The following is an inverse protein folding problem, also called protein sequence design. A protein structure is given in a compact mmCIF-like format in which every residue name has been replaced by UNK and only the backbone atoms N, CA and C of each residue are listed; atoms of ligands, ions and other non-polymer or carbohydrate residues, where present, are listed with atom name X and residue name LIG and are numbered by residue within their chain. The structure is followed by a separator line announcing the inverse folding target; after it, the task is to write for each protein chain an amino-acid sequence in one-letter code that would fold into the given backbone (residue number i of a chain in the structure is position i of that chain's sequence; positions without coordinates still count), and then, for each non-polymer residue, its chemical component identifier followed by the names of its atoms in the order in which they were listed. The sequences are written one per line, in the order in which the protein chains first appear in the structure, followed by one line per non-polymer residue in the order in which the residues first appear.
data_IF_493531901626
#
_entry.id   IF_493531901626
#
_cell.length_a   1.000
_cell.length_b   1.000
_cell.length_c   1.000
_cell.angle_alpha   90.00
_cell.angle_beta   90.00
_cell.angle_gamma   90.00
#
_symmetry.space_group_name_H-M   'P 1'
#
loop_
_entity.id
_entity.type
_entity.pdbx_description
1 polymer ?
#
# COMPACT_ATOMS: atom_id res chain seq x y z
N UNK A 1 14.60 20.52 -18.73
CA UNK A 1 14.01 20.47 -17.66
C UNK A 1 13.56 22.39 -16.91
N UNK A 2 12.39 23.41 -17.65
CA UNK A 2 12.29 24.54 -16.59
C UNK A 2 12.62 24.31 -15.47
N UNK A 3 13.17 25.00 -14.23
CA UNK A 3 13.09 24.75 -13.31
C UNK A 3 11.53 25.39 -12.61
N UNK A 4 10.54 23.96 -12.25
CA UNK A 4 9.39 24.21 -12.05
C UNK A 4 9.54 25.31 -10.65
N UNK A 5 8.83 26.31 -10.77
CA UNK A 5 8.69 27.55 -9.34
C UNK A 5 8.27 26.63 -8.38
N UNK A 6 9.14 26.96 -7.22
CA UNK A 6 8.24 26.76 -5.88
C UNK A 6 7.07 27.26 -5.87
N UNK A 7 6.01 26.32 -5.74
CA UNK A 7 4.53 27.29 -5.66
C UNK A 7 4.51 27.83 -4.10
N UNK A 8 4.28 28.87 -3.87
CA UNK A 8 4.68 29.82 -2.31
C UNK A 8 4.04 28.58 -1.35
N UNK A 9 4.35 28.45 -0.48
CA UNK A 9 3.53 28.15 0.93
C UNK A 9 2.21 28.73 1.08
N UNK A 10 1.41 29.22 0.44
CA UNK A 10 0.48 29.74 0.85
C UNK A 10 -0.74 29.42 1.72
N UNK A 11 -1.06 29.93 2.75
CA UNK A 11 -2.17 29.65 3.71
C UNK A 11 -3.54 29.79 2.70
N UNK A 12 -4.41 28.73 2.98
CA UNK A 12 -5.50 28.82 1.93
C UNK A 12 -6.14 30.03 2.48
N UNK A 13 -6.47 30.92 1.45
CA UNK A 13 -7.60 32.29 1.85
C UNK A 13 -7.88 32.64 1.01
N UNK A 14 -9.29 32.70 1.01
CA UNK A 14 -10.46 33.53 0.06
C UNK A 14 -10.47 34.91 -0.23
N UNK A 15 -8.90 35.10 -0.98
CA UNK A 15 -8.26 36.03 -2.26
C UNK A 15 -8.93 35.18 -3.50
N UNK A 16 -9.69 35.69 -4.05
CA UNK A 16 -10.05 35.91 -5.72
C UNK A 16 -11.52 35.31 -5.42
N UNK A 17 -12.18 34.36 -4.25
CA UNK A 17 -13.39 34.38 -4.15
C UNK A 17 -14.59 35.60 -3.09
N UNK A 18 -15.78 35.38 -4.56
CA UNK A 18 -16.28 37.31 -4.60
C UNK A 18 -17.29 36.54 -3.38
N UNK A 19 -17.87 37.75 -2.54
CA UNK A 19 -19.16 37.01 -1.58
C UNK A 19 -20.20 36.11 -2.48
N UNK A 20 -20.65 36.52 -3.51
CA UNK A 20 -21.76 36.16 -4.94
C UNK A 20 -21.34 34.41 -4.60
N UNK A 21 -19.75 34.08 -5.24
CA UNK A 21 -19.18 33.00 -5.38
C UNK A 21 -19.50 32.13 -3.51
N UNK A 22 -19.06 33.14 -2.38
CA UNK A 22 -19.40 32.06 -1.28
C UNK A 22 -20.56 32.22 -1.17
N UNK A 23 -21.85 32.65 -1.19
CA UNK A 23 -22.86 33.00 -1.15
C UNK A 23 -23.69 31.28 -1.81
N UNK A 24 -23.30 31.52 -3.07
CA UNK A 24 -24.09 29.93 -3.69
C UNK A 24 -23.03 28.98 -3.34
N UNK A 25 -21.62 28.99 -2.89
CA UNK A 25 -21.10 27.57 -2.02
C UNK A 25 -21.78 27.11 -0.53
N UNK A 26 -22.55 28.28 0.39
CA UNK A 26 -23.13 27.86 1.47
C UNK A 26 -24.49 27.94 1.59
N UNK A 27 -24.95 29.16 1.26
CA UNK A 27 -26.39 29.83 1.61
C UNK A 27 -27.37 29.22 0.49
N UNK A 28 -27.28 29.14 -0.73
CA UNK A 28 -28.01 28.22 -2.87
C UNK A 28 -27.58 26.84 -2.42
N UNK A 29 -26.61 26.57 -1.86
CA UNK A 29 -26.54 24.73 -2.11
C UNK A 29 -26.69 24.53 -0.79
N UNK A 30 -27.89 23.40 -2.31
CA UNK A 30 -28.83 22.44 -1.07
C UNK A 30 -28.16 21.44 -0.42
N UNK A 31 -27.14 21.02 -1.19
CA UNK A 31 -26.61 19.76 -0.90
C UNK A 31 -25.32 20.48 0.92
N UNK A 32 -25.18 21.65 0.85
CA UNK A 32 -24.53 22.00 2.17
C UNK A 32 -25.12 22.36 2.83
N UNK A 33 -26.36 23.12 2.78
CA UNK A 33 -28.02 23.15 3.47
C UNK A 33 -27.72 21.83 4.70
N UNK A 34 -28.50 20.71 3.58
CA UNK A 34 -28.10 19.58 4.06
C UNK A 34 -27.43 19.11 5.12
N UNK A 35 -26.07 19.03 4.80
CA UNK A 35 -25.09 18.82 5.65
C UNK A 35 -25.16 19.63 6.55
N UNK A 36 -24.96 20.93 6.67
CA UNK A 36 -25.34 22.21 7.95
C UNK A 36 -26.04 21.42 8.96
N UNK A 37 -27.44 20.84 8.46
CA UNK A 37 -28.41 20.43 9.61
C UNK A 37 -28.08 19.21 10.04
N UNK A 38 -27.48 18.35 9.32
CA UNK A 38 -27.23 16.85 10.17
C UNK A 38 -26.11 17.06 11.05
N UNK A 39 -25.22 18.35 10.69
CA UNK A 39 -24.01 18.43 11.99
C UNK A 39 -24.69 19.20 13.03
N UNK A 40 -25.42 20.05 12.75
CA UNK A 40 -26.38 20.56 13.77
C UNK A 40 -27.04 19.79 14.68
N UNK A 41 -27.52 18.19 14.26
CA UNK A 41 -27.41 17.35 14.93
C UNK A 41 -27.29 16.58 15.68
N UNK A 42 -25.74 17.13 15.74
CA UNK A 42 -24.65 15.99 16.55
C UNK A 42 -24.44 16.99 17.93
N UNK A 43 -24.50 15.79 19.35
CA UNK A 43 -23.80 16.38 20.19
C UNK A 43 -22.03 16.63 20.09
N UNK A 44 -21.70 17.47 20.01
CA UNK A 44 -20.53 17.86 19.95
C UNK A 44 -19.36 17.51 21.41
N UNK A 45 -20.51 17.64 22.56
CA UNK A 45 -19.83 17.65 23.56
C UNK A 45 -19.11 16.04 24.00
N UNK A 46 -19.80 15.33 23.31
CA UNK A 46 -19.26 14.17 23.08
C UNK A 46 -18.57 13.99 22.09
N UNK A 47 -17.27 12.34 22.18
CA UNK A 47 -16.25 12.26 20.94
C UNK A 47 -17.21 11.76 19.29
N UNK A 48 -17.92 10.99 19.53
CA UNK A 48 -19.32 10.36 18.63
C UNK A 48 -19.76 11.07 17.69
N UNK A 49 -20.21 12.32 18.15
CA UNK A 49 -21.02 13.35 17.82
C UNK A 49 -19.97 13.89 17.14
N UNK A 50 -18.86 14.65 17.48
CA UNK A 50 -17.45 15.46 17.13
C UNK A 50 -17.19 14.42 15.83
N UNK A 51 -16.72 13.51 15.93
CA UNK A 51 -16.44 12.27 15.08
C UNK A 51 -17.80 12.36 13.47
N UNK A 52 -18.90 12.24 14.22
CA UNK A 52 -19.87 12.36 13.24
C UNK A 52 -20.49 13.29 12.53
N UNK A 53 -19.78 14.85 13.03
CA UNK A 53 -20.11 15.83 12.48
C UNK A 53 -18.94 15.71 11.54
N UNK A 54 -17.60 15.53 11.76
CA UNK A 54 -16.73 15.61 10.61
C UNK A 54 -16.71 14.53 9.75
N UNK A 55 -16.96 13.60 9.71
CA UNK A 55 -17.60 12.57 8.89
C UNK A 55 -18.88 13.24 7.90
N UNK A 56 -19.71 13.46 8.44
CA UNK A 56 -21.02 14.26 7.33
C UNK A 56 -19.82 15.38 6.76
N UNK A 57 -19.55 16.87 7.32
CA UNK A 57 -18.86 17.22 6.72
C UNK A 57 -17.75 16.76 5.64
N UNK A 58 -16.94 16.04 5.98
CA UNK A 58 -15.56 15.30 4.96
C UNK A 58 -16.64 14.23 3.23
N UNK A 59 -17.16 13.63 4.00
CA UNK A 59 -18.19 12.77 2.95
C UNK A 59 -19.05 12.90 2.22
N UNK A 60 -19.21 14.77 2.52
CA UNK A 60 -20.26 15.00 1.70
C UNK A 60 -19.23 15.52 0.17
N UNK A 61 -18.60 15.71 0.08
CA UNK A 61 -17.65 16.41 -1.71
C UNK A 61 -17.60 17.48 -1.32
N UNK A 62 -17.80 18.21 -0.75
CA UNK A 62 -18.10 19.53 -0.79
C UNK A 62 -16.68 20.57 -0.44
N UNK A 63 -16.52 20.64 -1.15
CA UNK A 63 -14.87 21.49 -1.35
C UNK A 63 -14.73 22.72 -0.82
N UNK A 64 -15.71 23.54 -0.24
CA UNK A 64 -15.73 24.43 0.69
C UNK A 64 -15.73 23.98 1.91
N UNK A 65 -15.70 22.72 2.70
CA UNK A 65 -14.83 22.05 3.59
C UNK A 65 -13.83 21.50 3.94
N UNK A 66 -13.25 21.24 2.42
CA UNK A 66 -11.75 21.25 2.48
C UNK A 66 -11.09 22.34 2.52
N UNK A 67 -11.56 23.58 1.60
CA UNK A 67 -11.12 24.77 1.99
C UNK A 67 -11.26 25.22 3.68
N UNK A 68 -12.26 25.43 4.27
CA UNK A 68 -11.87 25.13 5.67
C UNK A 68 -11.08 24.38 6.70
N UNK A 69 -11.34 23.28 6.34
CA UNK A 69 -10.16 21.86 7.14
C UNK A 69 -8.75 22.54 6.66
N UNK A 70 -8.36 23.03 5.68
CA UNK A 70 -7.06 23.45 5.24
C UNK A 70 -7.07 25.24 5.81
N UNK A 71 -7.75 25.74 6.44
CA UNK A 71 -7.57 27.16 6.76
C UNK A 71 -8.92 27.32 7.81
N UNK A 72 -9.33 26.96 8.77
CA UNK A 72 -10.33 26.97 9.48
C UNK A 72 -10.63 28.21 9.62
N UNK A 73 -10.08 29.57 10.16
CA UNK A 73 -10.06 31.03 10.31
C UNK A 73 -10.23 31.65 8.96
N UNK A 74 -10.53 31.45 7.86
CA UNK A 74 -11.07 32.29 6.80
C UNK A 74 -12.59 31.87 6.86
N UNK A 75 -13.32 30.79 7.15
CA UNK A 75 -14.44 30.62 7.05
C UNK A 75 -15.09 30.52 8.31
N UNK A 76 -15.00 30.61 9.60
CA UNK A 76 -15.36 30.22 10.99
C UNK A 76 -16.35 31.34 11.30
N UNK A 77 -16.47 32.75 10.93
CA UNK A 77 -17.35 33.48 11.15
C UNK A 77 -18.33 33.57 9.40
N UNK A 78 -18.56 32.60 8.74
CA UNK A 78 -19.08 32.75 6.98
C UNK A 78 -20.80 32.21 7.61
N UNK A 79 -20.43 30.52 8.55
CA UNK A 79 -21.59 30.16 8.79
C UNK A 79 -21.62 29.65 10.15
N UNK A 80 -22.35 29.49 10.75
CA UNK A 80 -22.34 28.39 12.03
C UNK A 80 -21.83 27.16 12.09
N UNK A 81 -22.32 26.41 11.20
CA UNK A 81 -21.40 25.28 10.62
C UNK A 81 -20.15 24.98 10.61
N UNK A 82 -19.32 26.18 10.69
CA UNK A 82 -18.31 25.96 10.68
C UNK A 82 -17.50 26.56 11.68
N UNK A 83 -18.20 27.37 12.76
CA UNK A 83 -17.82 27.23 13.71
C UNK A 83 -18.10 26.25 14.81
N UNK A 84 -19.14 25.30 14.27
CA UNK A 84 -19.28 23.82 15.23
C UNK A 84 -17.87 23.13 14.47
N UNK A 85 -17.88 23.07 13.79
CA UNK A 85 -16.71 22.20 13.12
C UNK A 85 -14.93 22.63 13.86
N UNK A 86 -15.15 23.87 14.39
CA UNK A 86 -14.11 24.06 14.88
C UNK A 86 -14.04 23.76 16.33
N UNK A 87 -14.92 23.09 16.47
CA UNK A 87 -15.01 22.29 18.11
C UNK A 87 -14.22 20.87 17.64
N UNK A 88 -14.72 20.54 16.62
CA UNK A 88 -14.40 18.97 15.82
C UNK A 88 -13.14 18.84 15.87
N UNK A 89 -12.30 20.25 15.27
CA UNK A 89 -11.22 19.63 14.96
C UNK A 89 -10.16 19.31 15.46
N UNK A 90 -9.94 19.41 16.67
CA UNK A 90 -9.68 17.86 17.71
C UNK A 90 -9.35 16.67 17.75
N UNK A 91 -10.59 16.29 17.21
CA UNK A 91 -11.04 14.51 16.81
C UNK A 91 -10.80 14.26 15.18
N UNK A 92 -10.24 15.30 14.72
CA UNK A 92 -9.36 15.06 13.20
C UNK A 92 -8.75 13.86 12.77
N UNK A 93 -7.89 13.84 13.83
CA UNK A 93 -6.32 12.38 14.28
C UNK A 93 -7.31 11.20 14.68
N UNK A 94 -8.34 11.09 15.33
CA UNK A 94 -9.01 10.36 15.72
C UNK A 94 -10.16 9.37 14.77
N UNK A 95 -10.88 10.42 13.87
CA UNK A 95 -11.74 10.71 12.77
C UNK A 95 -10.57 9.88 11.38
N UNK A 96 -9.66 10.13 11.24
CA UNK A 96 -8.65 10.07 10.11
C UNK A 96 -8.41 8.46 10.23
N UNK A 97 -7.55 8.30 12.09
CA UNK A 97 -7.26 7.15 12.06
C UNK A 97 -8.04 5.90 12.40
N UNK A 98 -9.40 6.08 13.06
CA UNK A 98 -10.40 5.05 12.86
C UNK A 98 -10.79 4.36 11.30
N UNK A 99 -10.81 5.72 9.83
CA UNK A 99 -10.69 5.30 9.20
C UNK A 99 -9.52 4.62 8.30
N UNK A 100 -8.73 4.23 8.62
CA UNK A 100 -7.16 3.57 8.39
C UNK A 100 -7.08 2.08 9.15
N UNK A 101 -7.41 2.53 10.06
CA UNK A 101 -7.86 1.30 11.46
C UNK A 101 -8.80 -0.14 10.75
N UNK A 102 -9.36 0.79 10.29
CA UNK A 102 -10.66 -0.60 10.11
C UNK A 102 -10.26 -1.20 8.71
N UNK A 103 -10.73 -2.47 8.58
CA UNK A 103 -10.34 -3.58 7.76
C UNK A 103 -10.95 -3.12 6.55
N UNK A 104 -10.66 -2.94 5.60
CA UNK A 104 -11.24 -2.43 3.96
C UNK A 104 -11.97 -3.35 4.00
N UNK A 105 -12.41 -4.77 3.88
CA UNK A 105 -13.43 -5.46 3.48
C UNK A 105 -14.98 -5.54 4.84
N UNK A 106 -14.18 -5.51 6.19
CA UNK A 106 -15.13 -6.10 7.03
C UNK A 106 -15.73 -4.42 7.65
N UNK A 107 -14.67 -3.59 7.45
CA UNK A 107 -15.31 -1.67 7.94
C UNK A 107 -14.55 -2.20 9.68
N UNK A 108 -14.42 -3.10 10.14
CA UNK A 108 -13.75 -3.38 11.61
C UNK A 108 -12.60 -3.24 11.99
N UNK A 109 -12.76 -2.43 13.45
CA UNK A 109 -11.33 -2.22 13.87
C UNK A 109 -11.43 -2.95 14.80
N UNK A 110 -10.16 -3.94 14.64
CA UNK A 110 -9.12 -4.17 15.75
C UNK A 110 -8.50 -3.61 16.66
N UNK A 111 -9.15 -4.50 17.88
CA UNK A 111 -8.63 -4.07 19.50
C UNK A 111 -7.00 -2.96 19.67
N UNK A 112 -6.43 -4.06 18.05
CA UNK A 112 -4.57 -3.57 18.14
C UNK A 112 -4.51 -2.51 17.96
N UNK A 113 -5.64 -2.32 16.45
CA UNK A 113 -5.85 -0.65 16.39
C UNK A 113 -6.78 0.45 16.40
N UNK A 114 -7.23 0.09 17.87
CA UNK A 114 -8.66 0.86 18.15
C UNK A 114 -7.90 2.11 18.61
N UNK A 115 -6.69 2.21 19.38
CA UNK A 115 -5.93 3.56 19.55
C UNK A 115 -4.97 4.37 18.72
N UNK A 116 -5.19 3.76 17.58
CA UNK A 116 -4.45 4.20 16.07
C UNK A 116 -4.93 6.06 16.08
N UNK A 117 -3.97 6.63 15.73
CA UNK A 117 -4.46 7.95 15.30
C UNK A 117 -3.44 8.26 14.49
N UNK A 118 -4.19 9.24 13.36
CA UNK A 118 -3.32 9.78 12.40
C UNK A 118 -2.84 11.08 12.45
N UNK A 119 -1.57 11.26 12.80
CA UNK A 119 -1.06 12.54 13.26
C UNK A 119 -0.89 13.85 13.20
N UNK A 120 -1.33 14.82 13.86
CA UNK A 120 -1.62 15.90 13.70
C UNK A 120 -0.94 16.50 12.62
N UNK A 121 0.47 16.25 12.21
CA UNK A 121 0.88 17.41 11.16
C UNK A 121 0.87 17.16 10.33
N UNK A 122 0.53 15.42 10.44
CA UNK A 122 -0.48 14.81 8.60
C UNK A 122 -2.00 15.27 8.24
N UNK A 123 -2.50 15.49 9.18
CA UNK A 123 -3.36 16.06 9.27
C UNK A 123 -3.62 17.56 8.34
N UNK A 124 -2.77 17.76 8.68
CA UNK A 124 -2.68 19.95 8.64
C UNK A 124 -1.80 19.37 7.05
N UNK A 125 -0.84 18.80 6.65
CA UNK A 125 -0.13 18.36 5.46
C UNK A 125 -1.80 18.19 4.47
N UNK A 126 -2.14 17.33 4.45
CA UNK A 126 -3.19 16.23 4.04
C UNK A 126 -4.07 17.71 3.45
N UNK A 127 -4.68 18.52 4.43
CA UNK A 127 -5.71 19.46 4.06
C UNK A 127 -5.10 20.79 3.18
N UNK A 128 -3.50 20.72 3.30
CA UNK A 128 -3.22 22.13 2.56
C UNK A 128 -2.65 21.39 1.68
N UNK A 129 -2.69 20.18 0.86
CA UNK A 129 -2.57 19.56 -0.09
C UNK A 129 -1.12 19.51 -0.68
N UNK A 130 -0.15 19.24 0.86
CA UNK A 130 1.56 19.13 0.23
C UNK A 130 1.66 17.73 1.02
N UNK A 131 0.44 17.08 -0.18
CA UNK A 131 0.91 15.21 -0.46
C UNK A 131 1.95 15.00 -0.52
N UNK A 132 2.76 15.39 -1.34
CA UNK A 132 4.61 14.92 -1.68
C UNK A 132 4.93 14.88 -0.19
N UNK A 133 4.52 15.59 1.03
CA UNK A 133 5.17 15.77 1.95
C UNK A 133 5.13 14.80 3.37
N UNK A 134 3.38 14.29 2.96
CA UNK A 134 3.02 13.33 3.79
C UNK A 134 3.96 12.65 4.22
N UNK A 135 4.20 11.45 4.98
CA UNK A 135 4.48 10.20 5.34
C UNK A 135 3.77 9.25 4.92
N UNK A 136 3.35 8.99 4.05
CA UNK A 136 2.78 8.09 3.46
C UNK A 136 2.79 6.43 3.72
N UNK A 137 4.42 5.97 3.96
CA UNK A 137 4.96 4.68 4.49
C UNK A 137 5.33 4.76 5.83
N UNK A 138 7.13 5.65 6.55
CA UNK A 138 7.62 5.42 6.86
C UNK A 138 6.81 5.52 8.26
N UNK A 139 7.64 5.19 9.54
CA UNK A 139 7.28 5.51 10.88
C UNK A 139 7.71 6.70 11.42
N UNK A 140 6.53 7.26 11.94
CA UNK A 140 6.05 7.30 13.00
C UNK A 140 4.64 6.78 12.52
N UNK A 141 4.55 7.61 11.46
CA UNK A 141 3.10 7.78 11.07
C UNK A 141 2.49 6.99 9.85
N UNK A 142 3.18 6.84 8.80
CA UNK A 142 2.67 6.08 7.87
C UNK A 142 2.61 4.74 7.93
N UNK A 143 2.14 4.15 6.92
CA UNK A 143 1.46 2.52 6.53
C UNK A 143 2.00 1.59 7.64
N UNK A 144 3.66 1.38 7.48
CA UNK A 144 4.38 0.66 7.90
C UNK A 144 4.05 1.00 9.47
N UNK A 145 3.77 1.80 10.49
CA UNK A 145 3.42 2.21 12.00
C UNK A 145 2.92 1.44 12.22
N UNK A 146 1.07 1.38 11.42
CA UNK A 146 -0.09 0.63 11.55
C UNK A 146 0.10 -0.62 11.32
N UNK A 147 1.08 -1.01 10.64
CA UNK A 147 1.00 -2.58 10.02
C UNK A 147 1.58 -3.06 10.99
N UNK A 148 2.74 -2.39 11.91
CA UNK A 148 3.44 -2.52 12.83
C UNK A 148 2.87 -3.33 14.45
N UNK A 149 1.27 -2.65 14.12
CA UNK A 149 0.63 -3.27 15.59
C UNK A 149 0.35 -4.16 15.65
N UNK A 150 0.33 -5.10 14.27
CA UNK A 150 -0.19 -6.34 14.98
C UNK A 150 0.65 -7.20 14.45
N UNK A 151 1.96 -6.65 14.26
CA UNK A 151 3.18 -7.69 13.71
C UNK A 151 3.45 -7.73 14.81
N UNK A 152 4.10 -9.04 15.46
CA UNK A 152 5.04 -9.64 16.10
C UNK A 152 6.25 -9.73 16.01
N UNK A 153 7.06 -8.97 14.85
CA UNK A 153 8.54 -8.57 15.24
C UNK A 153 8.29 -7.12 13.65
N UNK A 154 7.86 -5.89 14.77
CA UNK A 154 8.01 -4.82 13.97
C UNK A 154 9.19 -4.75 12.91
N UNK A 155 8.85 -3.95 11.78
CA UNK A 155 10.12 -3.35 10.86
C UNK A 155 10.62 -1.88 11.28
N UNK A 156 11.76 -1.74 11.45
CA UNK A 156 12.37 -0.67 12.20
C UNK A 156 11.95 0.84 10.91
N UNK A 157 11.97 0.38 9.79
CA UNK A 157 12.34 1.64 8.89
C UNK A 157 12.58 1.20 7.33
N UNK A 158 11.60 1.61 6.77
CA UNK A 158 12.09 1.67 5.32
C UNK A 158 12.50 2.83 4.13
N UNK A 159 13.73 2.81 3.85
CA UNK A 159 14.96 3.11 3.03
C UNK A 159 14.18 4.60 2.28
N UNK A 160 14.23 5.56 2.49
CA UNK A 160 13.37 6.64 1.19
C UNK A 160 13.63 6.14 -0.69
N UNK A 161 14.95 5.51 -0.63
CA UNK A 161 15.13 5.23 -2.51
C UNK A 161 14.02 3.80 -2.13
N UNK A 162 13.34 3.17 -1.78
CA UNK A 162 12.53 1.95 -1.92
C UNK A 162 11.16 2.19 -1.71
N UNK A 163 10.63 3.07 -1.32
CA UNK A 163 9.20 3.79 -0.86
C UNK A 163 8.56 3.42 -2.19
N UNK A 164 9.20 3.81 -3.27
CA UNK A 164 7.68 3.86 -4.83
C UNK A 164 8.13 3.04 -5.94
N UNK A 165 9.48 2.77 -5.05
CA UNK A 165 10.02 1.34 -6.11
C UNK A 165 9.75 -0.65 -5.80
N UNK A 166 9.73 -0.69 -4.53
CA UNK A 166 9.38 -1.76 -3.97
C UNK A 166 7.75 -2.37 -3.98
N UNK A 167 7.49 -2.91 -4.92
CA UNK A 167 5.94 -3.43 -4.93
C UNK A 167 5.07 -3.42 -3.67
N UNK A 168 6.01 -4.32 -2.71
CA UNK A 168 5.11 -5.04 -1.87
C UNK A 168 4.66 -3.70 -0.62
N UNK A 169 5.88 -2.21 -0.54
CA UNK A 169 5.74 -1.50 0.17
C UNK A 169 4.52 -0.26 -0.60
N UNK A 170 4.38 -1.12 -1.93
CA UNK A 170 3.11 0.10 -2.85
C UNK A 170 1.94 -0.61 -2.43
N UNK A 171 1.74 -2.11 -1.86
CA UNK A 171 0.96 -2.96 -1.65
C UNK A 171 0.02 -2.36 -0.47
N UNK A 172 1.02 -2.53 0.24
CA UNK A 172 0.61 -1.49 1.84
C UNK A 172 0.64 -0.55 2.02
N UNK A 173 1.13 0.18 1.19
CA UNK A 173 0.62 1.89 0.68
C UNK A 173 -1.02 2.30 0.18
N UNK A 174 -1.49 1.44 -0.66
CA UNK A 174 -2.38 1.73 -1.14
C UNK A 174 -3.87 2.09 -0.27
N UNK A 175 -3.86 0.52 0.26
CA UNK A 175 -5.52 0.52 1.52
C UNK A 175 -4.83 1.58 2.00
N UNK A 176 -3.81 2.12 2.66
CA UNK A 176 -3.58 3.42 4.01
C UNK A 176 -4.33 4.56 3.08
N UNK A 177 -3.14 4.52 2.06
CA UNK A 177 -3.77 5.54 1.09
C UNK A 177 -5.31 6.25 0.89
N UNK A 178 -5.80 4.96 0.22
CA UNK A 178 -7.05 5.01 -0.18
C UNK A 178 -8.14 5.20 1.01
N UNK A 179 -8.17 4.71 2.27
CA UNK A 179 -8.89 4.78 3.26
C UNK A 179 -8.75 6.74 3.91
N UNK A 180 -7.85 6.97 3.47
CA UNK A 180 -7.35 8.56 4.35
C UNK A 180 -7.91 9.40 3.17
N UNK A 181 -7.96 9.26 1.88
CA UNK A 181 -8.07 10.20 1.10
C UNK A 181 -9.90 10.08 1.07
N UNK A 182 -10.34 8.65 0.77
CA UNK A 182 -12.08 8.81 1.25
C UNK A 182 -12.39 9.51 2.31
N UNK A 183 -11.79 8.84 3.56
CA UNK A 183 -12.08 10.06 4.47
C UNK A 183 -12.10 11.36 4.81
N UNK A 184 -11.15 11.81 3.51
CA UNK A 184 -11.00 13.17 3.50
C UNK A 184 -11.74 13.76 2.33
N UNK A 185 -12.80 12.80 1.90
CA UNK A 185 -13.94 13.40 1.16
C UNK A 185 -13.32 13.37 -0.46
N UNK A 186 -12.22 12.62 -0.23
CA UNK A 186 -11.96 12.25 -1.97
C UNK A 186 -12.45 11.37 -2.97
N UNK A 187 -12.95 11.45 -4.20
CA UNK A 187 -13.45 10.32 -4.69
C UNK A 187 -12.39 8.96 -4.29
N UNK A 188 -13.17 7.78 -4.41
CA UNK A 188 -12.28 6.40 -4.31
C UNK A 188 -11.80 6.08 -6.00
N UNK A 189 -12.54 6.32 -7.01
CA UNK A 189 -12.15 6.44 -8.43
C UNK A 189 -12.47 7.92 -9.45
N UNK A 190 -12.03 7.70 -10.43
CA UNK A 190 -12.40 8.73 -11.23
C UNK A 190 -12.93 8.80 -12.69
N UNK A 191 -13.82 8.79 -13.93
CA UNK A 191 -13.37 8.50 -14.92
C UNK A 191 -12.52 9.92 -15.67
N UNK A 192 -12.00 10.60 -15.41
CA UNK A 192 -11.55 11.82 -16.03
C UNK A 192 -9.78 12.18 -15.40
N UNK A 193 -9.53 11.23 -14.57
CA UNK A 193 -8.26 10.81 -13.70
C UNK A 193 -7.75 10.33 -12.70
N UNK A 194 -6.33 10.75 -12.71
CA UNK A 194 -6.27 9.28 -11.33
C UNK A 194 -6.35 10.21 -9.97
N UNK A 195 -7.59 9.24 -8.80
CA UNK A 195 -7.23 10.10 -7.80
C UNK A 195 -6.21 9.53 -7.01
N UNK A 196 -5.25 10.08 -5.76
CA UNK A 196 -4.42 9.39 -5.14
C UNK A 196 -4.42 8.16 -5.18
N UNK A 197 -5.29 7.26 -5.01
CA UNK A 197 -5.58 6.09 -5.25
C UNK A 197 -5.12 5.38 -5.88
N UNK A 198 -5.71 6.14 -6.93
CA UNK A 198 -5.45 5.65 -8.31
C UNK A 198 -3.89 5.42 -8.92
N UNK A 199 -3.65 6.52 -8.90
CA UNK A 199 -2.36 6.95 -9.06
C UNK A 199 -1.04 6.00 -8.39
N UNK A 200 -1.61 5.45 -7.08
CA UNK A 200 -0.49 4.19 -6.13
C UNK A 200 -0.85 3.37 -7.27
N UNK A 201 -2.20 2.63 -7.16
CA UNK A 201 -2.51 1.35 -8.14
C UNK A 201 -1.96 1.66 -9.78
N UNK A 202 -1.81 2.51 -10.41
CA UNK A 202 -0.66 3.06 -11.71
C UNK A 202 0.31 2.43 -11.71
N UNK A 203 1.04 3.68 -10.19
CA UNK A 203 2.71 3.22 -9.97
C UNK A 203 2.51 1.55 -9.75
N UNK A 204 2.46 1.14 -9.03
CA UNK A 204 2.49 -0.57 -8.82
C UNK A 204 2.36 -1.56 -10.28
N UNK A 205 0.99 -1.04 -10.84
CA UNK A 205 1.04 -1.86 -12.31
C UNK A 205 2.43 -1.31 -13.26
N UNK A 206 2.86 -0.11 -13.30
CA UNK A 206 4.14 -0.16 -13.79
C UNK A 206 5.09 -0.54 -13.08
N UNK A 207 5.46 -0.66 -11.87
CA UNK A 207 6.45 -1.63 -11.23
C UNK A 207 6.43 -3.25 -11.56
N UNK A 208 5.25 -3.52 -11.58
CA UNK A 208 5.07 -5.34 -11.70
C UNK A 208 5.44 -5.46 -13.22
N UNK A 209 5.16 -4.18 -14.16
CA UNK A 209 6.09 -4.30 -15.46
C UNK A 209 7.52 -4.33 -15.75
N UNK A 210 8.12 -3.01 -15.05
CA UNK A 210 9.51 -3.00 -14.84
C UNK A 210 10.04 -4.65 -14.48
N UNK A 211 9.95 -5.36 -13.52
CA UNK A 211 9.97 -6.60 -12.90
C UNK A 211 10.28 -7.74 -13.85
N UNK A 212 9.39 -7.08 -15.36
CA UNK A 212 9.29 -8.20 -16.39
C UNK A 212 10.41 -8.38 -17.06
N UNK A 213 11.37 -6.87 -16.68
CA UNK A 213 12.12 -6.96 -17.85
C UNK A 213 13.81 -7.40 -17.90
N UNK A 214 14.72 -6.93 -18.33
CA UNK A 214 16.21 -7.43 -18.23
C UNK A 214 16.93 -6.86 -16.81
N UNK A 215 17.78 -7.20 -16.05
CA UNK A 215 18.89 -6.78 -15.21
C UNK A 215 19.12 -5.48 -15.64
N UNK A 216 19.63 -5.32 -16.49
CA UNK A 216 20.18 -3.87 -16.88
C UNK A 216 18.98 -2.79 -16.79
N UNK A 217 18.02 -3.74 -17.46
CA UNK A 217 16.37 -2.65 -17.96
C UNK A 217 15.76 -2.14 -16.63
N UNK A 218 16.13 -2.97 -15.48
CA UNK A 218 15.55 -2.98 -14.19
C UNK A 218 16.13 -1.92 -13.64
N UNK A 219 17.55 -1.89 -13.61
CA UNK A 219 18.04 -0.84 -12.85
C UNK A 219 18.29 0.21 -13.36
N UNK A 220 17.76 0.52 -14.68
CA UNK A 220 17.73 1.96 -15.29
C UNK A 220 16.75 2.56 -15.05
N UNK A 221 15.15 1.44 -14.79
CA UNK A 221 13.43 2.01 -15.14
C UNK A 221 13.41 2.03 -13.20
N UNK A 222 13.31 1.52 -12.94
CA UNK A 222 13.38 1.78 -11.09
C UNK A 222 13.72 3.37 -10.67
N UNK A 223 14.64 3.79 -11.23
CA UNK A 223 15.18 4.90 -10.69
C UNK A 223 14.18 6.09 -11.29
N UNK A 224 14.13 6.04 -12.61
CA UNK A 224 13.43 6.65 -13.67
C UNK A 224 11.31 6.94 -12.87
N UNK A 225 11.30 5.16 -12.49
CA UNK A 225 9.95 5.02 -12.32
C UNK A 225 10.17 6.18 -10.75
N UNK A 226 10.42 5.78 -9.74
CA UNK A 226 10.85 6.79 -8.89
C UNK A 226 10.67 8.29 -8.85
N UNK A 227 11.78 8.75 -9.87
CA UNK A 227 11.53 10.67 -10.06
C UNK A 227 10.69 11.00 -10.46
N UNK A 228 9.36 10.32 -11.33
CA UNK A 228 8.60 10.56 -12.18
C UNK A 228 7.04 10.16 -11.52
N UNK A 229 7.10 9.52 -10.12
CA UNK A 229 6.23 9.25 -9.34
C UNK A 229 6.22 10.31 -8.21
N UNK A 230 7.66 10.83 -7.85
CA UNK A 230 7.77 11.79 -7.02
C UNK A 230 7.07 13.15 -7.54
N UNK A 231 7.38 13.58 -9.07
CA UNK A 231 7.04 14.44 -9.71
C UNK A 231 5.66 14.62 -10.01
N UNK A 232 4.59 13.56 -9.82
CA UNK A 232 3.52 13.36 -9.80
C UNK A 232 2.96 13.57 -8.44
N UNK A 233 3.51 13.25 -7.74
CA UNK A 233 2.90 13.80 -6.15
C UNK A 233 3.05 15.35 -5.96
N UNK A 234 4.42 16.10 -6.58
CA UNK A 234 4.34 17.71 -6.76
C UNK A 234 3.35 17.84 -7.81
N UNK A 235 2.87 17.33 -8.79
CA UNK A 235 1.64 17.70 -9.77
C UNK A 235 0.42 17.47 -8.55
N UNK A 236 -0.16 16.36 -7.81
CA UNK A 236 -0.83 16.81 -7.10
C UNK A 236 -1.04 17.36 -6.12
N UNK A 237 0.04 18.21 -5.47
CA UNK A 237 0.21 19.39 -4.50
C UNK A 237 -0.34 20.81 -5.43
N UNK A 238 0.08 20.56 -6.55
CA UNK A 238 -0.21 21.96 -7.38
C UNK A 238 -1.86 21.86 -7.50
N UNK A 239 -2.63 20.53 -8.14
CA UNK A 239 -3.40 20.26 -8.15
C UNK A 239 -4.68 20.66 -7.12
N UNK A 240 -4.17 20.25 -5.96
CA UNK A 240 -4.97 20.26 -4.50
C UNK A 240 -5.13 21.40 -4.44
N UNK A 241 -3.90 22.28 -4.41
CA UNK A 241 -3.66 24.15 -3.77
C UNK A 241 -4.86 24.31 -5.06
N UNK A 242 -5.18 24.38 -6.25
CA UNK A 242 -5.84 25.32 -7.40
C UNK A 242 -7.00 24.45 -6.62
N UNK A 243 -7.61 23.41 -6.59
CA UNK A 243 -8.72 23.35 -6.29
C UNK A 243 -8.94 23.51 -4.57
N UNK A 244 -8.37 24.44 -4.01
CA UNK A 244 -8.24 25.00 -2.53
C UNK A 244 -9.04 26.21 -3.16
N UNK A 245 -8.14 27.06 -4.16
CA UNK A 245 -8.02 28.26 -4.75
C UNK A 245 -8.65 28.84 -5.45
N UNK A 246 -9.66 27.56 -5.86
CA UNK A 246 -10.91 27.48 -6.87
C UNK A 246 -11.63 28.78 -6.66
N UNK A 247 -11.69 30.20 -7.41
CA UNK A 247 -13.06 31.15 -6.70
C UNK A 247 -14.38 31.09 -6.97
N UNK A 248 -14.48 30.10 -7.54
CA UNK A 248 -16.16 29.45 -7.43
C UNK A 248 -16.07 28.41 -6.79
N UNK A 249 -15.87 28.10 -5.32
CA UNK A 249 -16.01 26.56 -4.09
C UNK A 249 -17.22 25.70 -4.88
N UNK A 250 -18.05 26.62 -5.21
CA UNK A 250 -19.56 25.66 -5.65
C UNK A 250 -18.75 24.30 -6.85
N UNK A 251 -18.47 25.17 -7.83
CA UNK A 251 -17.61 24.23 -9.01
C UNK A 251 -16.57 23.54 -8.75
N UNK A 252 -15.88 23.75 -7.52
CA UNK A 252 -14.41 22.40 -7.51
C UNK A 252 -15.25 21.72 -6.90
N UNK A 253 -14.40 20.56 -7.19
CA UNK A 253 -14.79 18.80 -6.92
C UNK A 253 -13.57 18.02 -6.80
N UNK A 254 -13.54 17.32 -5.86
CA UNK A 254 -12.77 16.49 -5.01
C UNK A 254 -13.05 14.94 -6.15
N UNK A 255 -12.76 14.88 -7.11
CA UNK A 255 -12.80 13.90 -7.99
C UNK A 255 -11.78 13.07 -8.66
N UNK A 256 -10.54 13.86 -8.80
CA UNK A 256 -9.27 13.64 -8.78
C UNK A 256 -8.18 14.45 -9.03
N UNK A 257 -7.15 14.44 -9.03
CA UNK A 257 -5.50 14.82 -8.98
C UNK A 257 -4.73 15.44 -9.99
N UNK A 258 -4.77 14.17 -10.76
CA UNK A 258 -3.74 14.80 -12.16
C UNK A 258 -4.70 13.86 -13.31
N UNK A 259 -4.72 14.54 -14.34
CA UNK A 259 -5.83 13.90 -15.19
C UNK A 259 -4.73 12.55 -16.02
N UNK A 260 -5.97 11.56 -16.43
CA UNK A 260 -4.85 10.35 -17.58
C UNK A 260 -4.35 10.93 -18.59
N UNK A 261 -3.81 10.40 -19.61
CA UNK A 261 -2.77 10.78 -20.29
C UNK A 261 -2.05 12.04 -20.17
N UNK A 262 -1.93 12.38 -19.10
CA UNK A 262 -0.91 13.85 -18.93
C UNK A 262 0.53 13.47 -18.71
N UNK A 263 1.40 14.03 -17.89
CA UNK A 263 2.94 14.03 -18.18
C UNK A 263 3.25 13.08 -17.53
N UNK A 264 2.85 12.32 -16.40
CA UNK A 264 2.79 11.02 -15.78
C UNK A 264 2.83 10.39 -16.88
N UNK A 265 1.74 9.83 -17.27
CA UNK A 265 1.24 8.97 -18.28
C UNK A 265 2.51 8.65 -19.66
N UNK A 266 2.66 10.33 -20.10
CA UNK A 266 3.66 10.51 -21.26
C UNK A 266 5.23 9.93 -20.42
N UNK A 267 5.52 10.13 -19.53
CA UNK A 267 7.00 9.52 -19.39
C UNK A 267 6.61 8.49 -18.78
N UNK A 268 5.94 7.62 -17.87
CA UNK A 268 6.09 6.00 -18.14
C UNK A 268 5.84 5.41 -19.42
N UNK A 269 5.18 5.59 -20.69
CA UNK A 269 4.99 5.41 -22.22
C UNK A 269 6.32 5.32 -22.78
N UNK A 270 6.97 6.76 -22.69
CA UNK A 270 7.91 6.88 -23.68
C UNK A 270 9.81 5.94 -23.23
N UNK A 271 9.03 5.04 -21.76
CA UNK A 271 9.94 3.77 -21.24
C UNK A 271 9.52 2.74 -21.88
N UNK A 272 8.38 2.59 -22.54
CA UNK A 272 7.75 1.52 -22.89
C UNK A 272 7.96 1.35 -24.05
N UNK A 273 7.86 2.19 -25.06
CA UNK A 273 7.62 2.21 -26.39
C UNK A 273 8.93 1.20 -27.00
N UNK A 274 8.17 0.30 -27.81
CA UNK A 274 9.03 -1.19 -28.19
C UNK A 274 9.67 -1.89 -27.25
N UNK A 275 9.65 -1.95 -26.23
CA UNK A 275 9.69 -3.10 -25.19
C UNK A 275 9.02 -4.23 -25.31
N UNK A 276 7.58 -4.79 -25.83
CA UNK A 276 7.16 -5.57 -26.52
C UNK A 276 7.95 -6.61 -27.56
N UNK A 277 8.19 -6.07 -28.14
CA UNK A 277 9.08 -6.64 -29.00
C UNK A 277 10.40 -7.66 -28.46
N UNK A 278 11.12 -6.37 -27.57
CA UNK A 278 12.12 -7.06 -26.50
C UNK A 278 11.60 -8.20 -25.97
N UNK A 279 10.89 -8.54 -24.90
CA UNK A 279 9.97 -9.11 -24.44
C UNK A 279 9.44 -10.20 -25.32
N UNK A 280 8.79 -10.49 -26.44
CA UNK A 280 9.16 -11.54 -27.22
C UNK A 280 10.15 -12.17 -27.37
N UNK A 281 11.08 -11.83 -27.52
CA UNK A 281 12.85 -12.18 -28.18
C UNK A 281 13.28 -12.87 -27.03
N UNK A 282 13.24 -12.28 -25.90
CA UNK A 282 13.84 -12.90 -24.54
C UNK A 282 13.00 -14.20 -24.32
N UNK A 283 11.67 -14.14 -24.74
CA UNK A 283 10.77 -15.46 -24.27
C UNK A 283 11.13 -16.32 -25.46
N UNK A 284 11.59 -15.87 -26.71
CA UNK A 284 11.45 -16.83 -28.16
C UNK A 284 13.11 -17.02 -27.70
N UNK A 285 13.80 -16.49 -27.44
CA UNK A 285 15.55 -16.92 -27.23
C UNK A 285 16.23 -16.51 -25.90
N UNK A 286 16.13 -17.35 -25.24
CA UNK A 286 16.53 -17.21 -23.99
C UNK A 286 17.88 -17.11 -23.77
N UNK A 287 18.33 -18.17 -24.36
CA UNK A 287 20.33 -18.20 -24.62
C UNK A 287 20.78 -16.69 -25.37
N UNK A 288 19.93 -15.91 -26.18
CA UNK A 288 20.07 -14.80 -26.66
C UNK A 288 20.53 -13.39 -25.75
N UNK A 289 20.55 -13.59 -24.97
CA UNK A 289 20.54 -12.57 -23.62
C UNK A 289 21.15 -13.59 -22.24
N UNK A 290 21.70 -12.50 -21.75
CA UNK A 290 22.53 -12.93 -19.95
C UNK A 290 20.92 -13.25 -19.35
N UNK A 291 21.99 -14.55 -18.45
CA UNK A 291 20.32 -14.99 -17.46
C UNK A 291 20.05 -13.82 -16.48
N UNK A 292 19.36 -13.43 -16.32
CA UNK A 292 18.61 -12.35 -15.27
C UNK A 292 18.56 -13.46 -13.95
N UNK A 293 19.53 -12.51 -13.25
CA UNK A 293 19.43 -13.13 -11.57
C UNK A 293 17.77 -13.60 -11.49
N UNK A 294 17.74 -14.73 -10.67
CA UNK A 294 16.61 -14.98 -10.55
C UNK A 294 15.17 -14.12 -9.44
N UNK A 295 14.21 -13.71 -10.38
CA UNK A 295 13.64 -12.72 -9.95
C UNK A 295 12.29 -13.14 -9.22
N UNK A 296 12.13 -13.42 -8.09
CA UNK A 296 11.54 -13.77 -6.99
C UNK A 296 11.36 -13.27 -6.04
N UNK A 297 10.42 -12.33 -5.14
CA UNK A 297 10.40 -12.27 -3.83
C UNK A 297 10.29 -13.14 -3.12
N UNK A 298 11.79 -12.93 -2.50
CA UNK A 298 11.57 -14.16 -1.12
C UNK A 298 10.83 -13.75 -0.70
N UNK A 299 9.42 -14.29 -0.20
CA UNK A 299 8.41 -14.54 0.85
C UNK A 299 6.88 -14.26 0.20
N UNK A 300 7.22 -14.04 -0.91
CA UNK A 300 5.11 -14.31 -1.27
C UNK A 300 4.96 -15.70 -1.43
N UNK A 301 4.47 -16.43 -0.97
CA UNK A 301 3.24 -17.59 -1.45
C UNK A 301 3.83 -17.95 -2.49
N UNK A 302 4.38 -19.16 -2.95
CA UNK A 302 5.17 -20.00 -4.13
C UNK A 302 6.27 -19.26 -5.25
N UNK A 303 6.86 -18.30 -4.61
CA UNK A 303 7.53 -17.41 -4.79
C UNK A 303 9.48 -18.21 -4.94
N UNK A 304 8.89 -18.97 -4.36
CA UNK A 304 10.33 -19.72 -4.05
C UNK A 304 10.41 -21.35 -4.53
N UNK A 305 9.06 -21.78 -5.15
CA UNK A 305 8.65 -22.86 -5.66
C UNK A 305 9.46 -23.90 -6.84
N UNK A 306 10.88 -23.18 -6.69
CA UNK A 306 12.07 -24.17 -8.07
C UNK A 306 13.14 -23.68 -6.71
N UNK A 307 13.07 -23.86 -5.39
CA UNK A 307 14.18 -24.06 -4.51
C UNK A 307 13.85 -25.34 -4.01
N UNK A 308 12.71 -25.88 -4.07
CA UNK A 308 12.28 -27.02 -4.03
C UNK A 308 12.29 -28.22 -5.14
N UNK A 309 13.37 -29.06 -5.04
CA UNK A 309 13.05 -29.75 -6.18
C UNK A 309 13.15 -31.33 -6.56
N UNK A 310 11.88 -31.95 -7.46
CA UNK A 310 11.81 -33.40 -7.21
C UNK A 310 13.16 -34.24 -7.87
N UNK A 311 13.60 -34.99 -7.47
CA UNK A 311 14.71 -35.67 -7.95
C UNK A 311 13.85 -37.47 -8.66
N UNK A 312 12.70 -37.45 -8.08
CA UNK A 312 11.77 -38.49 -8.82
C UNK A 312 10.60 -38.00 -7.90
N UNK A 313 9.79 -39.41 -8.11
CA UNK A 313 8.68 -39.49 -7.63
C UNK A 313 8.40 -39.43 -5.84
N UNK A 314 9.54 -39.73 -5.33
CA UNK A 314 9.46 -40.24 -3.62
C UNK A 314 10.49 -39.25 -3.18
N UNK A 315 11.51 -38.70 -3.89
CA UNK A 315 12.89 -37.66 -3.31
C UNK A 315 12.34 -36.23 -3.49
N UNK A 316 12.32 -35.54 -2.67
CA UNK A 316 12.69 -34.37 -2.20
C UNK A 316 14.06 -33.72 -2.17
N UNK A 317 14.29 -32.84 -2.99
CA UNK A 317 15.88 -31.77 -2.91
C UNK A 317 14.97 -30.92 -1.92
N UNK A 318 15.37 -30.35 -0.88
CA UNK A 318 15.26 -28.87 -0.65
C UNK A 318 17.16 -28.36 0.22
N UNK A 319 17.56 -27.65 -0.45
CA UNK A 319 18.76 -27.00 0.16
C UNK A 319 20.27 -28.35 -0.24
N UNK A 320 20.72 -28.87 0.90
CA UNK A 320 21.58 -29.85 1.12
C UNK A 320 21.52 -31.04 1.51
N UNK A 321 19.73 -31.39 1.16
CA UNK A 321 19.25 -32.50 1.62
C UNK A 321 18.13 -33.12 0.66
N UNK A 322 18.16 -34.31 0.74
CA UNK A 322 17.44 -35.37 -0.16
C UNK A 322 16.78 -35.78 0.65
N UNK A 323 15.34 -35.26 0.88
CA UNK A 323 14.16 -36.29 1.77
C UNK A 323 13.54 -37.09 1.20
N UNK A 324 13.50 -38.49 1.51
CA UNK A 324 12.25 -39.24 1.26
C UNK A 324 11.31 -39.29 1.84
N UNK A 325 10.45 -38.66 0.74
CA UNK A 325 8.85 -38.37 0.98
C UNK A 325 8.02 -39.31 1.26
N UNK A 326 7.71 -40.61 0.75
CA UNK A 326 7.33 -41.59 0.81
C UNK A 326 7.28 -42.16 2.43
N UNK A 327 8.41 -42.41 2.78
CA UNK A 327 8.83 -42.82 4.51
C UNK A 327 8.04 -41.69 5.22
N UNK A 328 8.42 -40.27 5.07
CA UNK A 328 8.14 -39.32 5.89
C UNK A 328 6.62 -39.31 6.07
N UNK A 329 6.00 -39.93 5.16
CA UNK A 329 4.17 -39.76 4.79
C UNK A 329 4.01 -41.03 5.35
N UNK A 330 4.39 -42.40 5.57
CA UNK A 330 3.90 -43.54 5.76
C UNK A 330 4.34 -43.12 7.44
N UNK A 331 5.63 -42.54 8.33
CA UNK A 331 5.77 -42.73 9.32
C UNK A 331 4.83 -41.48 10.18
N UNK A 332 4.50 -40.53 9.47
CA UNK A 332 3.57 -39.10 9.73
C UNK A 332 2.46 -39.58 9.46
N UNK A 333 1.76 -40.63 8.99
CA UNK A 333 0.44 -40.91 8.11
C UNK A 333 0.24 -39.34 7.45
N UNK A 334 0.54 -39.33 7.02
CA UNK A 334 0.42 -37.43 5.75
C UNK A 334 -0.89 -38.26 4.76
N UNK A 335 -0.87 -37.22 3.94
CA UNK A 335 -2.71 -37.36 3.06
C UNK A 335 -1.29 -37.39 1.99
N UNK A 336 -1.57 -37.89 1.05
CA UNK A 336 -0.83 -38.16 -0.47
C UNK A 336 -0.70 -36.53 -1.19
N UNK A 337 -1.38 -35.54 -0.97
CA UNK A 337 -1.25 -34.36 -1.76
C UNK A 337 -0.79 -33.20 -0.19
N UNK A 338 -0.09 -33.91 0.76
CA UNK A 338 0.91 -32.56 1.38
C UNK A 338 1.54 -32.48 0.98
N UNK A 339 1.84 -31.06 1.45
CA UNK A 339 2.97 -29.63 0.91
C UNK A 339 4.08 -30.50 2.03
N UNK A 340 5.45 -31.24 0.97
CA UNK A 340 6.28 -31.48 1.57
C UNK A 340 7.61 -30.29 1.43
N UNK A 341 7.59 -29.55 0.53
CA UNK A 341 8.16 -28.27 0.54
C UNK A 341 8.01 -27.58 2.08
N UNK A 342 6.95 -27.44 2.01
CA UNK A 342 6.29 -26.06 3.04
C UNK A 342 6.68 -26.89 4.44
N UNK A 343 5.95 -28.11 4.79
CA UNK A 343 6.28 -29.07 6.08
C UNK A 343 8.13 -29.07 6.19
N UNK A 344 8.72 -29.53 5.34
CA UNK A 344 10.40 -29.46 5.56
C UNK A 344 10.93 -28.34 5.38
N UNK A 345 10.36 -27.51 5.41
CA UNK A 345 11.39 -25.79 5.22
C UNK A 345 11.85 -25.77 6.68
N UNK A 346 12.88 -25.31 7.28
CA UNK A 346 13.25 -24.54 8.23
C UNK A 346 12.85 -22.97 8.85
N UNK A 347 12.00 -22.37 7.37
CA UNK A 347 11.46 -21.38 7.69
C UNK A 347 9.93 -21.51 8.15
N UNK A 348 9.52 -20.46 8.80
CA UNK A 348 8.19 -20.51 8.99
C UNK A 348 6.85 -19.30 8.34
N UNK A 349 5.65 -19.98 8.72
CA UNK A 349 4.64 -18.81 7.97
C UNK A 349 4.89 -18.42 6.59
N UNK A 350 4.32 -17.31 6.68
CA UNK A 350 4.35 -16.80 5.22
C UNK A 350 6.05 -17.31 4.64
N UNK A 351 6.87 -16.99 4.88
CA UNK A 351 8.34 -17.59 4.13
C UNK A 351 8.48 -19.13 3.59
N UNK A 352 7.54 -19.97 4.67
CA UNK A 352 7.69 -21.47 4.40
C UNK A 352 6.61 -21.89 2.80
N UNK A 353 5.21 -21.09 2.87
CA UNK A 353 4.11 -20.75 1.80
C UNK A 353 5.22 -20.18 0.40
N UNK A 354 6.72 -19.62 0.40
CA UNK A 354 7.11 -19.33 -0.63
C UNK A 354 7.61 -20.49 -1.50
N UNK A 355 7.72 -21.53 -0.69
CA UNK A 355 7.86 -22.91 -1.31
C UNK A 355 7.13 -23.52 -1.59
N UNK A 356 5.74 -23.70 -1.60
CA UNK A 356 4.34 -24.06 -2.08
C UNK A 356 4.50 -23.90 -3.82
N UNK A 357 5.02 -25.56 -4.13
CA UNK A 357 4.96 -25.37 -5.37
C UNK A 357 3.66 -25.70 -6.51
N UNK A 358 2.17 -25.85 -5.42
CA UNK A 358 1.02 -26.06 -5.74
C UNK A 358 0.23 -24.43 -5.36
N UNK A 359 0.92 -23.46 -4.81
CA UNK A 359 -0.04 -22.33 -4.64
C UNK A 359 -1.44 -21.78 -5.42
N UNK A 360 -2.25 -21.56 -5.04
CA UNK A 360 -3.55 -21.42 -5.68
C UNK A 360 -4.19 -22.44 -6.20
N UNK A 361 -3.68 -24.02 -5.87
CA UNK A 361 -4.39 -24.83 -6.29
C UNK A 361 -5.28 -25.40 -4.88
N UNK A 362 -6.52 -26.06 -5.24
CA UNK A 362 -7.71 -26.62 -4.02
C UNK A 362 -6.59 -27.22 -2.97
N UNK A 363 -6.40 -26.80 -1.77
CA UNK A 363 -6.23 -27.34 -0.71
C UNK A 363 -4.58 -26.99 -0.13
N UNK A 364 -4.39 -25.32 -1.67
CA UNK A 364 -2.93 -24.98 -1.16
C UNK A 364 -3.34 -23.07 -0.90
N UNK A 365 -3.87 -22.63 -0.61
CA UNK A 365 -4.62 -21.57 -0.84
C UNK A 365 -4.33 -20.47 0.38
N UNK A 366 -3.53 -21.23 1.72
CA UNK A 366 -3.19 -20.79 2.69
C UNK A 366 -3.02 -21.28 3.62
N UNK A 367 -1.86 -20.86 5.10
CA UNK A 367 -0.98 -21.75 5.55
C UNK A 367 -1.52 -22.44 6.31
N UNK A 368 -3.13 -22.25 6.80
CA UNK A 368 -3.74 -23.14 7.69
C UNK A 368 -4.80 -23.93 6.47
N UNK A 369 -4.56 -24.20 5.25
CA UNK A 369 -5.44 -25.18 3.99
C UNK A 369 -4.27 -26.49 4.80
N UNK A 370 -5.70 -27.56 4.46
CA UNK A 370 -5.18 -28.95 5.00
C UNK A 370 -3.80 -29.69 4.79
N UNK A 371 -3.37 -29.11 2.94
CA UNK A 371 -2.07 -29.47 2.69
C UNK A 371 -1.08 -29.00 3.21
N UNK A 372 -0.84 -27.75 4.11
CA UNK A 372 0.04 -27.22 5.20
C UNK A 372 0.10 -27.59 6.42
N UNK A 373 -0.87 -28.28 7.10
CA UNK A 373 -0.94 -28.96 8.18
C UNK A 373 0.16 -29.57 8.99
N UNK A 374 0.92 -28.74 10.00
CA UNK A 374 1.87 -29.56 10.16
C UNK A 374 1.52 -30.52 11.39
N UNK A 375 1.53 -32.02 11.10
CA UNK A 375 1.29 -33.17 12.25
C UNK A 375 1.63 -32.81 13.85
N UNK A 376 0.95 -32.64 14.57
CA UNK A 376 1.47 -32.56 15.88
C UNK A 376 2.69 -33.05 16.72
N UNK A 377 2.81 -34.41 16.30
CA UNK A 377 4.05 -35.25 16.82
C UNK A 377 5.24 -34.69 15.55
N UNK A 378 5.48 -33.91 14.41
CA UNK A 378 6.17 -33.87 13.91
C UNK A 378 7.18 -33.42 14.74
N UNK A 379 8.24 -34.22 14.49
CA UNK A 379 9.89 -33.61 14.89
C UNK A 379 10.82 -33.72 13.58
N UNK A 380 11.02 -32.23 12.92
CA UNK A 380 11.97 -31.69 11.81
C UNK A 380 13.45 -32.82 11.87
N UNK A 381 13.93 -32.72 13.68
CA UNK A 381 15.53 -33.20 13.29
C UNK A 381 15.44 -35.19 13.68
N UNK A 382 14.14 -35.60 13.85
CA UNK A 382 14.21 -36.91 13.35
C UNK A 382 14.30 -36.98 12.02
N UNK A 383 13.49 -35.88 11.15
CA UNK A 383 13.42 -36.48 9.47
C UNK A 383 14.71 -36.29 8.91
N UNK A 384 15.76 -35.25 9.51
CA UNK A 384 16.59 -35.06 9.20
C UNK A 384 18.01 -36.47 9.47
N UNK A 385 17.58 -36.98 10.51
CA UNK A 385 18.30 -38.34 11.10
C UNK A 385 17.92 -39.59 10.31
N UNK A 386 17.14 -39.50 10.12
CA UNK A 386 16.44 -41.33 9.49
C UNK A 386 16.03 -40.85 7.76
N UNK A 387 15.23 -39.72 7.87
CA UNK A 387 14.37 -40.22 6.27
C UNK A 387 15.42 -38.63 4.94
N UNK A 388 16.53 -38.51 5.56
CA UNK A 388 16.82 -37.91 4.86
C UNK A 388 18.82 -37.62 4.26
N UNK A 389 19.33 -37.56 3.37
CA UNK A 389 20.73 -37.69 2.62
C UNK A 389 21.39 -36.69 2.49
N UNK A 390 22.46 -36.50 2.41
CA UNK A 390 22.69 -35.65 2.13
C UNK A 390 23.39 -35.13 0.16
N UNK A 391 22.38 -34.12 -0.57
CA UNK A 391 22.85 -33.88 -1.76
C UNK A 391 24.50 -34.13 -2.30
N UNK A 392 24.55 -34.46 -3.71
CA UNK A 392 26.01 -34.75 -3.98
C UNK A 392 26.16 -32.98 -4.37
N UNK A 393 27.28 -33.24 -3.96
CA UNK A 393 27.91 -31.74 -4.32
C UNK A 393 27.63 -31.00 -3.14
N UNK A 394 27.19 -31.24 -2.09
CA UNK A 394 27.00 -30.25 -0.62
C UNK A 394 28.10 -29.72 0.10
N UNK A 395 28.68 -28.31 1.02
CA UNK A 395 29.73 -28.82 1.10
C UNK A 395 29.96 -28.53 2.22
N UNK A 396 30.98 -29.65 2.29
CA UNK A 396 31.96 -30.14 4.12
C UNK A 396 31.94 -28.54 4.63
N UNK A 397 31.47 -28.12 5.23
CA UNK A 397 31.70 -26.07 5.90
C UNK A 397 31.10 -26.71 7.34
N UNK A 398 32.02 -27.59 8.21
CA UNK A 398 31.09 -27.72 9.20
C UNK A 398 32.39 -29.19 10.63
N UNK A 399 33.76 -29.18 10.26
CA UNK A 399 34.70 -29.67 10.95
C UNK A 399 34.64 -28.47 12.16
N UNK A 400 33.95 -28.46 13.47
CA UNK A 400 34.42 -27.97 14.84
C UNK A 400 36.07 -27.30 14.60
N UNK A 401 36.22 -26.28 14.38
CA UNK A 401 37.54 -25.49 15.17
C UNK A 401 37.63 -25.44 16.74
N UNK A 402 38.19 -26.57 17.33
CA UNK A 402 38.74 -26.86 18.35
C UNK A 402 39.25 -25.39 19.28
N UNK A 403 38.61 -24.14 20.10
CA UNK A 403 39.53 -23.51 21.21
C UNK A 403 40.51 -23.94 21.50
N UNK A 404 41.64 -23.24 20.97
CA UNK A 404 42.82 -23.60 21.72
C UNK A 404 42.77 -22.31 23.02
#
# INVERSE_FOLDING_TARGET
MAPRRAVSRNSVSLKGVTDAALRRAILESDDFLQVADEIEGFDLETTEGRLGALEAALLSGLSIFQRFFANPGCLTTKHPVFAALTLCLSAMPAYLGRAQAADPATGEISELRANWLFHQDQCDKLFRGQLSSMSWFPRPFGALALLNLDASEPFEDCPAGQLYIVETVIEELIPFVRSTMIAAGWAAESKGGYTLHGLFQRQLSHLKWIRKQGELEVDALLPHAQATFLAALLDCDLAHARMLSHPEPASAKLDFLIPFDGPYDSELKSKTVGAAPIIHMRRAFPGLFAKSSPRSLAGAPGSMKNVAKWVDSTHLRLGELIYDTAKIGEHYTLDPNHCYPVLLSTKKGGAALALCQHWNEPGHTSLTSDAHAIPKQFDYSHVCNHFATKAPGASEAGKKRKLK
#
